data_IF_905175301824
#
_entry.id   IF_905175301824
#
_cell.length_a   1.000
_cell.length_b   1.000
_cell.length_c   1.000
_cell.angle_alpha   90.00
_cell.angle_beta   90.00
_cell.angle_gamma   90.00
#
_symmetry.space_group_name_H-M   'P 1'
#
loop_
_entity.id
_entity.type
_entity.pdbx_description
1 polymer ?
#
# COMPACT_ATOMS: atom_id res chain seq x y z
N UNK A 1 -1.81 2.15 18.83
CA UNK A 1 -1.59 3.22 17.84
C UNK A 1 -3.02 3.61 18.07
N UNK A 2 -3.55 5.07 19.41
CA UNK A 2 -4.75 5.29 19.89
C UNK A 2 -5.74 5.81 18.84
N UNK A 3 -5.19 6.43 17.90
CA UNK A 3 -5.64 7.29 17.28
C UNK A 3 -5.95 7.19 15.77
N UNK A 4 -5.73 6.30 15.10
CA UNK A 4 -5.70 5.86 13.48
C UNK A 4 -7.10 6.10 13.07
N UNK A 5 -8.08 5.18 13.62
CA UNK A 5 -9.74 4.82 13.41
C UNK A 5 -10.28 6.10 13.45
N UNK A 6 -10.00 6.94 14.86
CA UNK A 6 -10.27 8.57 14.40
C UNK A 6 -10.14 9.13 13.67
N UNK A 7 -8.83 9.94 13.21
CA UNK A 7 -8.32 10.14 12.34
C UNK A 7 -8.67 9.43 11.05
N UNK A 8 -9.44 8.67 11.00
CA UNK A 8 -9.64 8.37 9.61
C UNK A 8 -11.24 8.75 9.61
N UNK A 9 -12.11 8.50 10.39
CA UNK A 9 -13.45 9.35 10.83
C UNK A 9 -13.27 10.58 10.56
N UNK A 10 -11.96 11.51 11.33
CA UNK A 10 -12.50 13.07 11.00
C UNK A 10 -12.31 13.66 9.27
N UNK A 11 -12.11 12.65 8.52
CA UNK A 11 -11.57 12.89 7.20
C UNK A 11 -12.81 12.88 6.43
N UNK A 12 -13.90 11.70 7.18
CA UNK A 12 -14.90 11.30 6.36
C UNK A 12 -15.75 12.30 6.58
N UNK A 13 -15.79 14.00 6.18
CA UNK A 13 -16.63 14.78 5.89
C UNK A 13 -17.62 14.78 4.74
N UNK A 14 -17.40 14.60 3.65
CA UNK A 14 -18.14 13.83 2.93
C UNK A 14 -18.86 12.62 2.53
N UNK A 15 -19.35 12.65 2.03
CA UNK A 15 -20.57 10.95 1.33
C UNK A 15 -19.40 10.16 0.70
N UNK A 16 -19.46 10.77 -0.36
CA UNK A 16 -18.61 10.27 -1.82
C UNK A 16 -16.93 10.31 -1.13
N UNK A 17 -16.11 9.78 0.00
CA UNK A 17 -14.63 10.00 -0.05
C UNK A 17 -14.27 8.52 0.50
N UNK A 18 -13.06 8.22 -0.55
CA UNK A 18 -12.31 7.50 0.07
C UNK A 18 -10.63 7.77 0.91
N UNK A 19 -10.75 7.30 2.16
CA UNK A 19 -9.69 7.99 3.13
C UNK A 19 -8.68 7.29 2.92
N UNK A 20 -7.31 7.60 2.47
CA UNK A 20 -5.75 6.73 2.49
C UNK A 20 -5.11 7.35 3.73
N UNK A 21 -4.67 6.58 4.35
CA UNK A 21 -4.05 6.43 5.88
C UNK A 21 -2.62 6.40 5.64
N UNK A 22 -1.68 7.50 5.99
CA UNK A 22 -0.09 7.30 5.89
C UNK A 22 0.50 5.87 6.31
N UNK A 23 0.93 4.95 5.35
CA UNK A 23 1.55 3.44 6.15
C UNK A 23 3.01 4.01 6.40
N UNK A 24 3.57 3.61 7.50
CA UNK A 24 5.00 3.42 7.81
C UNK A 24 5.35 1.88 7.52
N UNK A 25 6.89 2.01 7.31
CA UNK A 25 6.75 0.46 6.64
C UNK A 25 8.38 -0.19 7.73
N UNK A 26 8.37 -0.99 8.41
CA UNK A 26 9.49 -1.40 9.27
C UNK A 26 10.02 -2.40 8.14
N UNK A 27 10.42 -2.32 7.15
CA UNK A 27 11.18 -3.22 6.12
C UNK A 27 12.26 -4.34 6.59
N UNK A 28 12.82 -3.44 7.88
CA UNK A 28 13.96 -4.68 7.98
C UNK A 28 13.49 -6.33 8.51
N UNK A 29 12.22 -6.43 9.10
CA UNK A 29 11.45 -7.29 9.64
C UNK A 29 11.33 -8.14 8.05
N UNK A 30 11.06 -7.64 6.74
CA UNK A 30 10.53 -8.37 5.59
C UNK A 30 11.34 -9.95 5.64
N UNK A 31 12.37 -9.97 6.12
CA UNK A 31 13.04 -11.24 6.06
C UNK A 31 12.89 -12.29 7.01
N UNK A 32 12.27 -12.16 7.90
CA UNK A 32 11.67 -12.66 9.61
C UNK A 32 10.73 -13.88 9.18
N UNK A 33 10.67 -14.98 9.19
CA UNK A 33 9.82 -15.47 9.31
C UNK A 33 8.95 -15.41 11.21
N UNK A 34 10.07 -14.84 12.51
CA UNK A 34 8.93 -15.00 13.49
C UNK A 34 10.01 -13.50 13.45
N UNK A 35 9.59 -12.50 13.72
CA UNK A 35 9.71 -11.15 14.37
C UNK A 35 10.28 -10.66 15.46
N UNK A 36 9.37 -11.20 16.04
CA UNK A 36 9.29 -11.40 17.79
C UNK A 36 10.96 -11.94 18.23
N UNK A 37 11.20 -13.30 17.25
CA UNK A 37 12.32 -13.80 18.10
C UNK A 37 13.82 -13.83 17.12
N UNK A 38 13.51 -12.89 16.20
CA UNK A 38 14.46 -12.52 14.97
C UNK A 38 14.57 -13.74 14.05
N UNK A 39 14.09 -14.67 13.91
CA UNK A 39 14.13 -15.83 13.20
C UNK A 39 13.98 -15.56 11.65
N UNK A 40 14.88 -16.09 10.78
CA UNK A 40 14.67 -15.83 9.36
C UNK A 40 14.17 -16.74 8.72
N UNK A 41 13.12 -16.92 7.41
CA UNK A 41 13.18 -17.80 6.61
C UNK A 41 14.15 -18.56 6.30
N UNK A 42 13.77 -20.02 6.67
CA UNK A 42 15.00 -21.02 6.56
C UNK A 42 16.15 -21.16 4.60
N UNK A 43 15.11 -20.83 3.84
CA UNK A 43 15.19 -21.10 2.71
C UNK A 43 15.78 -19.99 1.91
N UNK A 44 16.05 -18.53 2.65
CA UNK A 44 16.69 -17.26 2.45
C UNK A 44 18.49 -17.59 2.45
N UNK A 45 19.12 -17.83 1.33
CA UNK A 45 20.65 -17.94 1.51
C UNK A 45 20.89 -17.15 1.92
N UNK A 46 21.90 -16.51 2.62
CA UNK A 46 22.53 -15.55 3.90
C UNK A 46 23.69 -15.46 2.71
N UNK A 47 23.76 -15.06 1.64
CA UNK A 47 25.12 -14.37 1.25
C UNK A 47 25.27 -13.08 1.70
N UNK A 48 26.56 -12.96 1.98
CA UNK A 48 27.23 -12.40 2.13
C UNK A 48 26.77 -10.66 2.46
N UNK A 49 26.08 -10.48 1.73
CA UNK A 49 25.38 -9.18 1.98
C UNK A 49 24.31 -8.69 2.85
N UNK A 50 23.82 -9.80 3.75
CA UNK A 50 22.40 -9.67 4.62
C UNK A 50 23.61 -9.82 5.89
N UNK A 51 25.10 -10.17 5.71
CA UNK A 51 25.64 -10.54 7.30
C UNK A 51 26.17 -8.87 8.01
N UNK A 52 26.67 -7.68 7.20
CA UNK A 52 27.05 -6.63 7.79
C UNK A 52 25.78 -5.70 7.93
N UNK A 53 25.03 -5.36 8.01
CA UNK A 53 24.16 -4.45 8.43
C UNK A 53 22.70 -5.24 9.28
N UNK A 54 22.52 -6.67 9.52
CA UNK A 54 21.67 -7.15 10.41
C UNK A 54 21.63 -6.57 11.84
N UNK A 55 22.04 -5.28 12.19
CA UNK A 55 21.12 -5.06 13.48
C UNK A 55 19.84 -6.01 13.91
N UNK A 56 19.92 -6.72 14.49
CA UNK A 56 18.85 -8.07 15.42
C UNK A 56 17.82 -6.96 15.71
N UNK A 57 16.83 -6.38 14.50
CA UNK A 57 15.84 -5.52 14.91
C UNK A 57 14.46 -6.87 15.27
N UNK A 58 14.42 -6.99 16.56
CA UNK A 58 13.07 -7.65 16.80
C UNK A 58 11.74 -6.95 17.03
N UNK A 59 10.54 -7.00 16.70
CA UNK A 59 9.62 -6.62 16.99
C UNK A 59 8.42 -7.29 18.16
N UNK A 60 8.78 -6.76 19.02
CA UNK A 60 8.16 -7.93 20.54
C UNK A 60 6.72 -7.12 20.39
N UNK A 61 5.92 -7.94 21.70
CA UNK A 61 5.07 -7.75 22.64
C UNK A 61 4.47 -6.58 22.91
N UNK A 62 6.06 -6.68 23.66
CA UNK A 62 6.41 -5.35 24.52
C UNK A 62 6.78 -4.16 24.13
N UNK A 63 7.42 -4.14 22.74
CA UNK A 63 7.59 -2.58 21.95
C UNK A 63 6.28 -2.41 21.55
N UNK A 64 5.04 -3.49 21.58
CA UNK A 64 4.01 -3.27 21.15
C UNK A 64 3.12 -2.40 22.26
N UNK A 65 2.91 -3.09 23.50
CA UNK A 65 2.04 -3.15 23.93
C UNK A 65 2.77 -1.71 25.68
N UNK A 66 4.28 -1.88 25.59
CA UNK A 66 4.69 -0.92 26.46
C UNK A 66 5.57 0.40 26.09
N UNK A 67 6.27 -0.24 25.15
CA UNK A 67 7.75 0.80 24.66
C UNK A 67 7.41 1.17 23.34
N UNK A 68 5.97 1.33 22.88
CA UNK A 68 5.95 1.81 21.30
C UNK A 68 6.48 2.86 20.80
N UNK A 69 6.28 4.19 21.42
CA UNK A 69 6.98 5.31 21.53
C UNK A 69 8.82 5.57 20.79
N UNK A 70 9.33 4.38 21.75
CA UNK A 70 10.16 4.50 22.30
C UNK A 70 11.33 3.48 20.99
N UNK A 71 10.37 2.88 20.40
CA UNK A 71 10.91 1.57 19.31
C UNK A 71 9.97 1.91 18.10
N UNK A 72 9.13 1.17 17.32
CA UNK A 72 8.30 1.26 16.53
C UNK A 72 7.68 3.12 16.33
N UNK A 73 7.17 3.36 17.39
CA UNK A 73 6.65 4.72 17.43
C UNK A 73 8.08 5.82 16.03
N UNK A 74 9.21 5.29 16.22
CA UNK A 74 10.25 6.22 16.01
C UNK A 74 10.31 5.79 14.26
N UNK A 75 9.58 4.78 13.49
CA UNK A 75 9.85 4.52 12.31
C UNK A 75 9.37 5.83 11.47
N UNK A 76 9.68 5.94 10.60
CA UNK A 76 9.40 6.97 9.75
C UNK A 76 9.77 6.62 8.74
N UNK A 77 10.29 5.70 7.95
CA UNK A 77 10.13 5.22 7.15
C UNK A 77 8.77 5.04 6.00
N UNK A 78 9.04 5.26 4.48
CA UNK A 78 7.36 4.86 3.90
C UNK A 78 8.38 4.27 2.76
N UNK A 79 7.03 2.97 1.77
CA UNK A 79 7.73 2.46 0.68
C UNK A 79 7.72 3.75 -0.67
N UNK A 80 8.31 3.21 -1.35
CA UNK A 80 7.80 4.29 -2.82
C UNK A 80 6.52 4.47 -3.70
N UNK A 81 5.78 3.67 -3.23
CA UNK A 81 3.97 3.09 -3.78
C UNK A 81 3.78 4.27 -2.95
N UNK A 82 3.96 4.55 -1.53
CA UNK A 82 3.58 5.21 -0.48
C UNK A 82 3.89 7.05 -0.86
N UNK A 83 4.87 6.75 -1.00
CA UNK A 83 5.42 8.38 -2.17
C UNK A 83 4.68 8.73 -2.96
N UNK A 84 4.28 7.79 -4.24
CA UNK A 84 3.24 8.05 -5.41
C UNK A 84 2.26 7.91 -4.76
N UNK A 85 1.54 7.62 -4.13
CA UNK A 85 0.03 8.12 -3.00
C UNK A 85 0.08 9.32 -2.58
N UNK A 86 0.91 9.67 -2.04
CA UNK A 86 0.82 10.93 -1.49
C UNK A 86 1.10 12.14 -2.03
N UNK A 87 2.11 11.95 -3.12
CA UNK A 87 1.39 13.11 -4.43
C UNK A 87 0.86 13.02 -4.80
N UNK A 88 0.00 12.10 -5.37
CA UNK A 88 -0.83 11.85 -6.45
C UNK A 88 -2.32 12.12 -5.96
N UNK A 89 -2.18 12.09 -4.49
CA UNK A 89 -3.48 12.79 -3.58
C UNK A 89 -3.67 13.87 -3.43
N UNK A 90 -2.40 14.58 -3.24
CA UNK A 90 -1.55 16.14 -2.51
C UNK A 90 -1.89 16.73 -3.83
N UNK A 91 -2.34 16.56 -5.66
CA UNK A 91 -2.92 17.40 -6.55
C UNK A 91 -3.97 17.60 -6.94
N UNK A 92 -4.56 18.26 -7.25
CA UNK A 92 -5.99 19.04 -7.14
C UNK A 92 -7.03 18.18 -8.60
N UNK A 93 -6.26 17.33 -9.06
CA UNK A 93 -6.85 16.57 -10.59
C UNK A 93 -5.48 15.30 -11.03
N UNK A 94 -6.20 14.18 -11.31
CA UNK A 94 -5.98 12.89 -11.51
C UNK A 94 -6.31 11.87 -11.97
N UNK A 95 -6.25 11.55 -12.93
CA UNK A 95 -8.00 9.94 -13.30
C UNK A 95 -6.57 8.62 -12.33
N UNK A 96 -5.11 8.94 -11.96
CA UNK A 96 -4.49 8.42 -10.82
C UNK A 96 -4.56 7.98 -10.00
N UNK A 97 -6.26 8.90 -9.47
CA UNK A 97 -5.85 8.55 -7.57
C UNK A 97 -6.67 7.46 -7.30
N UNK A 98 -6.54 6.16 -8.22
CA UNK A 98 -7.36 5.12 -7.23
C UNK A 98 -6.13 4.46 -6.88
N UNK A 99 -5.13 4.54 -7.17
CA UNK A 99 -3.47 4.48 -6.32
C UNK A 99 -3.85 4.54 -5.04
N UNK A 100 -4.65 5.56 -4.33
CA UNK A 100 -4.72 5.51 -3.12
C UNK A 100 -5.51 4.62 -2.49
N UNK A 101 -6.48 3.53 -2.80
CA UNK A 101 -6.81 2.74 -2.37
C UNK A 101 -5.93 1.21 -2.03
N UNK A 102 -4.84 1.25 -1.05
CA UNK A 102 -4.43 0.22 -0.82
C UNK A 102 -4.94 -0.48 0.29
N UNK A 103 -5.46 -1.85 0.35
CA UNK A 103 -5.78 -2.82 1.46
C UNK A 103 -5.24 -2.70 2.67
N UNK A 104 -4.24 -1.94 3.17
CA UNK A 104 -3.05 -1.53 4.45
C UNK A 104 -3.75 -0.74 4.89
N UNK A 105 -4.57 0.03 4.85
CA UNK A 105 -4.41 1.59 5.21
C UNK A 105 -5.72 2.52 5.17
N UNK A 106 -6.95 1.98 4.55
CA UNK A 106 -7.83 2.79 4.00
C UNK A 106 -8.99 2.81 4.54
N UNK A 107 -10.13 4.03 4.32
CA UNK A 107 -11.18 3.77 5.12
C UNK A 107 -12.53 4.28 4.05
N UNK A 108 -13.72 3.66 3.71
CA UNK A 108 -14.59 4.20 3.06
C UNK A 108 -15.85 4.00 3.73
N UNK A 109 -16.96 4.87 2.97
CA UNK A 109 -18.45 3.77 4.00
C UNK A 109 -18.95 2.78 3.58
N UNK A 110 -19.33 1.99 4.23
CA UNK A 110 -19.79 0.84 3.88
C UNK A 110 -20.82 0.93 2.38
N UNK A 111 -21.43 1.95 2.57
CA UNK A 111 -22.20 2.44 0.92
C UNK A 111 -21.62 2.55 -0.24
N UNK A 112 -20.42 2.57 -0.11
CA UNK A 112 -19.86 3.08 -1.19
C UNK A 112 -19.03 1.72 -1.64
N UNK A 113 -19.02 0.66 -1.20
CA UNK A 113 -18.78 -0.50 -0.57
C UNK A 113 -19.71 -1.47 -1.88
N UNK A 114 -20.36 -0.92 -0.96
CA UNK A 114 -22.15 -2.05 -2.03
C UNK A 114 -22.35 -1.18 -3.41
N UNK A 115 -21.88 -0.28 -3.66
CA UNK A 115 -22.09 0.80 -4.71
C UNK A 115 -21.27 0.08 -5.71
N UNK A 116 -19.62 0.14 -4.84
CA UNK A 116 -18.98 -0.36 -6.44
C UNK A 116 -19.26 -1.74 -6.33
N UNK A 117 -20.26 -2.53 -5.89
CA UNK A 117 -20.44 -4.25 -5.84
C UNK A 117 -19.35 -4.83 -4.90
N UNK A 118 -18.10 -4.63 -3.76
CA UNK A 118 -17.15 -5.18 -3.67
C UNK A 118 -16.14 -5.51 -4.12
N UNK A 119 -14.93 -6.25 -3.89
CA UNK A 119 -13.70 -6.68 -4.16
C UNK A 119 -14.29 -7.71 -5.56
N UNK A 120 -13.46 -7.48 -6.52
CA UNK A 120 -13.63 -8.52 -7.54
C UNK A 120 -13.14 -10.36 -7.04
N UNK A 121 -13.95 -10.45 -6.51
CA UNK A 121 -13.94 -12.37 -6.72
C UNK A 121 -12.74 -13.09 -7.72
N UNK A 122 -12.56 -12.66 -8.78
CA UNK A 122 -11.76 -13.29 -10.09
C UNK A 122 -10.11 -13.23 -9.75
N UNK A 123 -9.46 -12.14 -8.91
CA UNK A 123 -8.18 -11.88 -8.60
C UNK A 123 -8.12 -13.26 -7.91
N UNK A 124 -9.21 -13.50 -6.93
CA UNK A 124 -8.63 -14.88 -6.34
C UNK A 124 -7.22 -14.93 -5.30
N UNK A 125 -6.89 -15.86 -5.35
CA UNK A 125 -5.98 -15.81 -4.15
C UNK A 125 -4.51 -15.42 -4.83
N UNK A 126 -4.48 -15.29 -5.79
CA UNK A 126 -3.10 -14.66 -6.50
C UNK A 126 -2.73 -13.27 -6.10
N UNK A 127 -1.56 -12.47 -5.53
CA UNK A 127 -1.40 -11.20 -4.96
C UNK A 127 -1.20 -10.06 -5.90
N UNK A 128 -2.77 -9.38 -5.50
CA UNK A 128 -2.28 -8.36 -5.66
C UNK A 128 -3.46 -7.29 -6.97
N UNK A 129 -3.52 -5.90 -7.27
CA UNK A 129 -4.32 -5.34 -8.10
C UNK A 129 -5.99 -5.47 -7.64
N UNK A 130 -6.20 -5.86 -6.70
CA UNK A 130 -7.56 -6.05 -6.05
C UNK A 130 -7.99 -4.87 -5.29
N UNK A 131 -7.11 -4.51 -4.90
CA UNK A 131 -7.05 -2.97 -3.91
C UNK A 131 -7.50 -1.84 -4.83
N UNK A 132 -6.39 -2.07 -5.89
CA UNK A 132 -6.30 -1.00 -6.71
C UNK A 132 -8.07 -0.84 -8.06
N UNK A 133 -7.64 -2.02 -8.67
CA UNK A 133 -9.09 -2.51 -8.60
C UNK A 133 -10.29 -1.79 -8.36
N UNK A 134 -10.51 -2.12 -7.40
CA UNK A 134 -11.55 -1.46 -6.19
C UNK A 134 -11.43 -0.01 -6.20
N UNK A 135 -10.23 0.51 -5.67
CA UNK A 135 -10.16 1.63 -6.00
C UNK A 135 -10.63 2.62 -7.08
N UNK A 136 -10.19 1.84 -8.24
CA UNK A 136 -10.85 2.13 -9.88
C UNK A 136 -12.32 3.20 -9.86
N UNK A 137 -12.22 1.64 -9.61
CA UNK A 137 -14.20 1.79 -9.17
C UNK A 137 -14.42 2.65 -8.50
N UNK A 138 -13.92 2.70 -7.23
CA UNK A 138 -14.63 3.60 -6.79
C UNK A 138 -14.33 5.65 -7.43
N UNK A 139 -13.42 5.58 -8.01
CA UNK A 139 -12.76 6.74 -8.93
C UNK A 139 -14.08 6.83 -9.73
N UNK A 140 -14.35 6.21 -10.32
CA UNK A 140 -14.98 6.36 -11.69
C UNK A 140 -16.66 6.34 -11.37
N UNK A 141 -16.85 5.99 -10.03
CA UNK A 141 -18.57 6.37 -9.54
C UNK A 141 -18.74 7.56 -8.41
N UNK A 142 -17.04 8.14 -8.89
CA UNK A 142 -17.43 9.81 -8.41
C UNK A 142 -16.75 10.08 -6.98
N UNK A 143 -16.25 9.21 -6.58
CA UNK A 143 -15.39 9.49 -5.12
C UNK A 143 -14.34 9.93 -4.96
N UNK A 144 -13.77 10.97 -4.25
CA UNK A 144 -13.08 11.42 -4.07
C UNK A 144 -12.02 11.12 -2.97
N UNK A 145 -10.88 11.17 -3.35
CA UNK A 145 -9.18 10.82 -2.48
C UNK A 145 -8.68 11.38 -2.17
N UNK A 146 -8.99 11.11 -0.56
CA UNK A 146 -8.15 11.94 1.08
C UNK A 146 -6.56 11.45 1.13
N UNK A 147 -5.36 11.97 1.37
CA UNK A 147 -4.50 12.08 1.93
C UNK A 147 -5.01 12.19 3.69
N UNK A 148 -4.64 11.22 4.34
CA UNK A 148 -4.24 11.55 5.68
C UNK A 148 -3.28 11.52 6.29
N UNK A 149 -1.82 12.15 6.62
CA UNK A 149 -0.91 12.11 7.05
C UNK A 149 -1.13 12.27 8.75
N UNK A 150 -1.95 12.01 9.35
CA UNK A 150 -2.05 11.63 10.75
C UNK A 150 -3.05 10.41 11.19
N UNK A 151 -3.74 9.73 9.96
CA UNK A 151 -4.75 8.44 9.93
C UNK A 151 -3.36 7.64 9.52
N UNK A 152 -2.73 7.16 10.64
CA UNK A 152 -1.31 6.47 10.28
C UNK A 152 -1.46 4.71 10.87
N UNK A 153 -0.87 4.08 10.28
CA UNK A 153 -0.31 2.96 10.69
C UNK A 153 1.11 1.91 10.56
N UNK A 154 1.53 1.18 11.43
CA UNK A 154 2.77 0.30 10.90
C UNK A 154 2.69 -1.02 10.27
N UNK A 155 3.37 -1.25 9.30
CA UNK A 155 3.21 -2.31 8.44
C UNK A 155 4.51 -3.21 8.36
N UNK A 156 3.95 -4.10 9.20
CA UNK A 156 5.85 -5.18 8.97
C UNK A 156 5.79 -5.94 7.71
N UNK A 157 6.76 -5.04 7.27
CA UNK A 157 6.52 -6.27 5.55
C UNK A 157 7.20 -7.78 5.56
N UNK A 158 6.48 -8.03 4.91
CA UNK A 158 6.65 -10.10 4.76
C UNK A 158 7.42 -9.77 3.09
N UNK A 159 8.36 -10.59 3.34
CA UNK A 159 8.81 -11.55 2.00
C UNK A 159 8.35 -12.48 1.34
N UNK A 160 7.76 -12.10 0.13
CA UNK A 160 7.06 -13.05 -1.04
C UNK A 160 8.16 -13.53 -1.98
N UNK A 161 8.06 -14.76 -2.46
CA UNK A 161 8.72 -15.33 -3.62
C UNK A 161 7.64 -15.13 -4.80
N UNK A 162 8.55 -14.39 -5.82
CA UNK A 162 7.49 -14.52 -7.19
C UNK A 162 6.31 -13.36 -7.49
N UNK A 163 6.08 -12.65 -6.08
CA UNK A 163 5.21 -11.35 -5.90
C UNK A 163 5.46 -10.39 -7.42
N UNK A 164 6.09 -10.47 -8.11
CA UNK A 164 6.20 -9.76 -9.55
C UNK A 164 5.55 -10.33 -10.66
N UNK A 165 5.69 -11.64 -10.32
CA UNK A 165 4.74 -12.52 -11.58
C UNK A 165 3.41 -12.63 -11.37
N UNK A 166 2.77 -12.78 -9.83
CA UNK A 166 1.55 -13.10 -9.25
C UNK A 166 0.73 -11.71 -9.94
N UNK A 167 1.64 -10.69 -9.34
CA UNK A 167 1.25 -8.66 -9.62
C UNK A 167 1.00 -9.03 -11.19
N UNK A 168 1.64 -9.46 -12.05
CA UNK A 168 1.77 -9.54 -13.79
C UNK A 168 0.59 -9.99 -14.49
N UNK A 169 0.46 -10.65 -13.66
CA UNK A 169 -0.93 -11.51 -14.39
C UNK A 169 -2.41 -10.89 -13.88
N UNK A 170 -2.41 -10.27 -12.56
CA UNK A 170 -3.78 -9.87 -11.95
C UNK A 170 -3.56 -8.21 -12.87
N UNK A 171 -2.47 -7.68 -12.97
CA UNK A 171 -2.07 -6.45 -13.57
C UNK A 171 -2.62 -6.45 -15.07
N UNK A 172 -2.30 -7.93 -15.70
CA UNK A 172 -3.16 -8.32 -17.06
C UNK A 172 -4.83 -8.18 -17.18
N UNK A 173 -4.96 -9.21 -16.18
CA UNK A 173 -6.54 -8.56 -16.25
C UNK A 173 -7.22 -7.77 -15.80
N UNK A 174 -6.30 -7.15 -14.80
CA UNK A 174 -6.81 -5.30 -14.36
C UNK A 174 -6.83 -4.68 -15.64
N UNK A 175 -5.91 -4.27 -16.40
CA UNK A 175 -5.90 -3.92 -17.95
C UNK A 175 -7.12 -4.40 -18.98
N UNK A 176 -7.19 -5.78 -18.97
CA UNK A 176 -7.85 -6.04 -20.36
C UNK A 176 -9.80 -5.70 -19.24
N UNK A 177 -9.96 -5.62 -18.27
CA UNK A 177 -11.25 -5.35 -17.64
C UNK A 177 -11.64 -3.67 -17.95
N UNK A 178 -10.36 -2.45 -17.90
CA UNK A 178 -10.85 -1.18 -18.14
C UNK A 178 -10.57 -0.79 -18.91
N UNK A 179 -8.87 -1.48 -19.94
CA UNK A 179 -8.12 -0.48 -21.09
C UNK A 179 -7.74 0.72 -20.73
N UNK A 180 -7.17 0.79 -19.52
CA UNK A 180 -6.36 2.34 -18.91
C UNK A 180 -4.94 1.82 -18.94
N UNK A 181 -4.44 2.91 -19.71
CA UNK A 181 -2.80 2.81 -19.51
C UNK A 181 -1.64 2.78 -18.52
N UNK A 182 -2.61 3.48 -18.03
CA UNK A 182 -2.05 4.07 -16.04
C UNK A 182 -2.03 2.51 -15.71
N UNK A 183 -2.46 1.41 -16.09
CA UNK A 183 -2.22 -0.01 -15.07
C UNK A 183 -1.26 -0.49 -15.58
N UNK A 184 -0.77 -0.65 -16.94
CA UNK A 184 0.52 -0.63 -17.49
C UNK A 184 1.31 -0.48 -17.07
N UNK A 185 1.67 1.11 -16.49
CA UNK A 185 2.85 1.83 -15.79
C UNK A 185 2.64 1.23 -14.19
N UNK A 186 1.48 0.67 -13.93
CA UNK A 186 1.63 0.42 -12.21
C UNK A 186 2.37 -1.21 -12.40
N UNK A 187 2.49 -2.10 -13.54
CA UNK A 187 3.14 -3.04 -13.55
C UNK A 187 5.16 -2.43 -13.78
N UNK A 188 4.62 -1.80 -14.55
CA UNK A 188 6.84 -1.04 -15.00
C UNK A 188 7.03 -0.82 -13.66
N UNK A 189 6.15 0.36 -12.80
CA UNK A 189 6.80 0.75 -11.56
C UNK A 189 6.92 -0.66 -10.08
N UNK A 190 6.18 -1.28 -10.35
CA UNK A 190 6.51 -2.72 -9.24
C UNK A 190 7.44 -3.42 -9.84
N UNK A 191 7.84 -3.64 -11.16
CA UNK A 191 9.64 -4.10 -11.41
C UNK A 191 10.57 -3.32 -11.41
N UNK A 192 10.34 -2.00 -10.87
CA UNK A 192 11.32 -1.04 -11.00
C UNK A 192 11.55 -1.19 -12.43
N UNK A 193 11.03 -0.66 -13.01
CA UNK A 193 11.50 -0.05 -14.80
C UNK A 193 11.59 1.73 -14.92
N UNK A 194 10.47 2.01 -13.93
CA UNK A 194 10.11 3.47 -13.83
C UNK A 194 10.51 4.15 -12.43
N UNK A 195 10.71 4.91 -12.61
CA UNK A 195 10.89 6.04 -11.37
C UNK A 195 9.39 6.49 -10.49
N UNK A 196 9.64 6.85 -8.96
CA UNK A 196 8.29 7.38 -8.71
C UNK A 196 7.50 8.79 -9.54
N UNK A 197 9.02 9.66 -9.48
CA UNK A 197 8.69 10.80 -10.49
C UNK A 197 7.58 10.24 -11.75
N UNK A 198 8.32 9.37 -12.83
CA UNK A 198 7.45 8.94 -13.85
C UNK A 198 6.38 8.65 -13.38
N UNK A 199 5.97 7.45 -12.38
CA UNK A 199 5.09 7.04 -12.82
C UNK A 199 4.31 7.61 -12.03
N UNK A 200 4.47 9.16 -10.95
CA UNK A 200 3.31 10.31 -10.36
C UNK A 200 2.63 11.34 -12.37
N UNK A 201 4.03 11.26 -12.90
CA UNK A 201 3.52 11.62 -13.97
C UNK A 201 2.78 11.23 -14.90
N UNK A 202 2.59 9.78 -15.37
CA UNK A 202 1.81 9.04 -15.72
C UNK A 202 0.08 9.28 -15.16
N UNK A 203 0.18 9.57 -13.64
CA UNK A 203 -1.12 9.05 -13.18
C UNK A 203 -1.89 10.47 -13.26
N UNK A 204 -0.97 11.45 -13.30
CA UNK A 204 -1.57 12.75 -13.29
C UNK A 204 -1.57 13.59 -14.47
N UNK A 205 -0.64 13.43 -15.40
CA UNK A 205 -0.79 13.99 -16.93
C UNK A 205 -1.55 12.79 -18.04
N UNK A 206 -2.48 13.28 -18.92
CA UNK A 206 -2.47 12.56 -19.83
C UNK A 206 -1.83 12.94 -21.35
N UNK A 207 -1.11 12.21 -22.05
CA UNK A 207 -0.91 12.30 -23.20
C UNK A 207 -2.32 12.47 -24.47
#
# INVERSE_FOLDING_TARGET
MPNCIERHLLKHLQEKCVVHGKIYSISEVKFLLDPEKGIYYPYLNRTRSLSKAMVKVCVTEANILENFEETIGKVNRVTEMEKVIQEVLSGESGEGKWIGFTGGNCSIRRTAFLEAGGFDEKFGTRWGCEDFEFGYRLMQLGYDFIYSDRACNYHLMHYRLDFTKEHSLNVKYFYEKHNHENIIHLQEFVENKITVEQFVYFLTNYE
#
